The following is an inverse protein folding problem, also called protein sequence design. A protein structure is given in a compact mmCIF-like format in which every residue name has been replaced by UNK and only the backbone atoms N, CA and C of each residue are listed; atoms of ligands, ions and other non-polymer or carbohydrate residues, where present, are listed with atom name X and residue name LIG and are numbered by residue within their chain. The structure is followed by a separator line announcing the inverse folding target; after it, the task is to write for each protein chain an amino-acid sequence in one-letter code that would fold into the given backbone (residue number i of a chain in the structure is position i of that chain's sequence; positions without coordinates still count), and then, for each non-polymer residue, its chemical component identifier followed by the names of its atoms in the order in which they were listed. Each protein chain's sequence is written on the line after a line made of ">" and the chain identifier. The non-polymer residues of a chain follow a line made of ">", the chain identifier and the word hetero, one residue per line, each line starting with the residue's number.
data_IF_956883774282
#
_entry.id   IF_956883774282
#
_cell.length_a   1.000
_cell.length_b   1.000
_cell.length_c   1.000
_cell.angle_alpha   90.00
_cell.angle_beta   90.00
_cell.angle_gamma   90.00
#
_symmetry.space_group_name_H-M   'P 1'
#
loop_
_entity.id
_entity.type
_entity.pdbx_description
1 polymer ?
#
# COMPACT_ATOMS: atom_id res chain seq x y z
N UNK A 1 -4.10 -6.40 -20.46
CA UNK A 1 -4.15 -4.93 -19.53
C UNK A 1 -5.09 -5.24 -18.50
N UNK A 2 -4.61 -4.90 -17.31
CA UNK A 2 -5.48 -4.42 -16.06
C UNK A 2 -6.69 -3.92 -16.47
N UNK A 3 -8.14 -4.01 -16.08
CA UNK A 3 -8.97 -3.23 -16.06
C UNK A 3 -9.63 -2.87 -14.69
N UNK A 4 -9.88 -2.11 -14.26
CA UNK A 4 -9.65 -1.01 -13.03
C UNK A 4 -11.66 -1.78 -12.19
N UNK A 5 -12.31 -1.98 -13.46
CA UNK A 5 -13.51 -2.94 -12.74
C UNK A 5 -13.27 -4.47 -12.92
N UNK A 6 -12.40 -5.01 -13.13
CA UNK A 6 -11.94 -5.97 -13.34
C UNK A 6 -11.32 -6.45 -11.47
N UNK A 7 -10.73 -5.12 -11.90
CA UNK A 7 -9.86 -5.26 -10.21
C UNK A 7 -10.97 -5.27 -8.87
N UNK A 8 -11.85 -4.03 -9.35
CA UNK A 8 -13.09 -4.15 -8.50
C UNK A 8 -13.75 -4.77 -7.72
N UNK A 9 -14.18 -5.86 -9.10
CA UNK A 9 -14.96 -6.92 -9.06
C UNK A 9 -14.42 -8.02 -7.98
N UNK A 10 -13.15 -8.11 -8.17
CA UNK A 10 -12.40 -8.84 -7.89
C UNK A 10 -12.62 -9.10 -6.77
N UNK A 11 -12.12 -8.12 -5.75
CA UNK A 11 -11.58 -7.58 -4.41
C UNK A 11 -13.17 -7.60 -3.72
N UNK A 12 -14.45 -6.89 -4.50
CA UNK A 12 -15.70 -6.97 -4.16
C UNK A 12 -16.00 -8.23 -3.16
N UNK A 13 -15.53 -9.31 -4.38
CA UNK A 13 -16.28 -10.89 -4.29
C UNK A 13 -15.37 -11.31 -2.62
N UNK A 14 -14.19 -10.96 -2.66
CA UNK A 14 -13.96 -11.51 -1.44
C UNK A 14 -13.32 -10.63 -0.02
N UNK A 15 -14.10 -9.62 -0.55
CA UNK A 15 -14.11 -8.78 1.12
C UNK A 15 -14.94 -9.25 2.08
N UNK A 16 -15.30 -9.91 2.06
CA UNK A 16 -16.24 -10.42 3.59
C UNK A 16 -15.53 -11.65 3.99
N UNK A 17 -14.70 -12.03 3.19
CA UNK A 17 -13.72 -13.40 3.82
C UNK A 17 -12.09 -12.70 3.58
N UNK A 18 -11.97 -11.64 3.76
CA UNK A 18 -10.80 -11.23 3.58
C UNK A 18 -9.28 -11.72 4.73
N UNK A 19 -10.09 -10.87 5.92
CA UNK A 19 -9.73 -10.96 6.81
C UNK A 19 -9.57 -12.25 7.69
N UNK A 20 -10.19 -13.29 7.23
CA UNK A 20 -10.40 -14.60 7.83
C UNK A 20 -9.52 -15.50 6.86
N UNK A 21 -8.62 -15.30 6.00
CA UNK A 21 -8.05 -15.95 4.68
C UNK A 21 -6.43 -14.99 4.77
N UNK A 22 -6.44 -14.23 5.50
CA UNK A 22 -5.14 -12.94 5.95
C UNK A 22 -3.53 -14.11 6.79
N UNK A 23 -3.18 -14.21 6.48
CA UNK A 23 -1.38 -14.32 7.06
C UNK A 23 -1.02 -13.14 7.37
N UNK A 24 -0.77 -12.85 8.82
CA UNK A 24 -0.17 -11.70 8.90
C UNK A 24 0.97 -11.88 10.54
N UNK A 25 2.18 -10.95 10.10
CA UNK A 25 3.04 -11.02 10.58
C UNK A 25 3.29 -9.53 11.35
N UNK A 26 2.98 -9.58 13.05
CA UNK A 26 3.53 -8.43 13.15
C UNK A 26 4.35 -7.51 13.16
N UNK A 27 5.61 -8.46 13.65
CA UNK A 27 7.17 -8.62 13.25
C UNK A 27 7.70 -8.12 12.08
N UNK A 28 7.02 -8.43 10.91
CA UNK A 28 7.07 -7.86 9.47
C UNK A 28 7.03 -6.68 9.46
N UNK A 29 5.82 -6.22 9.73
CA UNK A 29 4.48 -4.98 9.71
C UNK A 29 5.43 -3.88 10.30
N UNK A 30 5.63 -4.55 11.43
CA UNK A 30 6.37 -3.59 12.17
C UNK A 30 7.80 -2.93 11.68
N UNK A 31 8.76 -3.31 11.28
CA UNK A 31 9.79 -3.64 10.54
C UNK A 31 9.60 -2.19 9.15
N UNK A 32 8.24 -2.87 8.27
CA UNK A 32 8.12 -2.47 6.95
C UNK A 32 7.87 -0.72 7.63
N UNK A 33 7.03 -0.31 8.49
CA UNK A 33 6.62 0.89 9.00
C UNK A 33 7.86 1.54 9.55
N UNK A 34 8.51 0.84 10.41
CA UNK A 34 9.79 1.44 10.94
C UNK A 34 11.02 2.08 9.02
N UNK A 35 11.25 1.74 8.95
CA UNK A 35 11.62 1.56 7.48
C UNK A 35 11.00 2.91 6.97
N UNK A 36 9.48 2.95 6.79
CA UNK A 36 8.37 3.72 6.19
C UNK A 36 8.51 5.47 6.76
N UNK A 37 9.46 5.09 8.17
CA UNK A 37 9.20 6.23 8.91
C UNK A 37 7.54 6.53 9.50
N UNK A 38 6.91 5.60 10.01
CA UNK A 38 5.63 6.00 10.36
C UNK A 38 5.99 5.94 11.91
N UNK A 39 6.05 7.27 12.38
CA UNK A 39 5.83 7.15 13.56
C UNK A 39 4.90 8.09 14.53
N UNK A 40 4.55 8.68 16.05
CA UNK A 40 3.97 9.52 16.70
C UNK A 40 3.70 11.04 15.20
N UNK A 41 2.85 11.59 15.33
CA UNK A 41 2.68 12.71 15.04
C UNK A 41 2.70 12.69 13.08
N UNK A 42 3.12 11.25 12.41
CA UNK A 42 3.27 11.18 10.90
C UNK A 42 1.49 11.24 10.61
N UNK A 43 1.30 12.00 9.30
CA UNK A 43 0.20 12.28 8.59
C UNK A 43 0.16 10.90 7.54
N UNK A 44 -0.35 10.02 7.11
CA UNK A 44 -0.08 8.67 6.38
C UNK A 44 -1.05 8.82 5.48
N UNK A 45 -0.59 8.27 4.41
CA UNK A 45 -2.00 7.47 3.29
C UNK A 45 -1.37 6.28 3.01
N UNK A 46 -2.37 5.62 3.27
CA UNK A 46 -2.49 4.16 2.51
C UNK A 46 -3.20 3.42 1.58
N UNK A 47 -2.46 3.40 0.99
CA UNK A 47 -2.54 3.15 -0.79
C UNK A 47 -3.37 1.53 -1.17
N UNK A 48 -4.43 1.37 -1.49
CA UNK A 48 -5.49 0.18 -1.29
C UNK A 48 -5.20 -0.83 0.04
N UNK A 49 -5.75 0.33 0.75
CA UNK A 49 -6.00 -0.21 2.28
C UNK A 49 -6.53 -1.31 2.35
N UNK A 50 -7.49 -2.04 1.67
CA UNK A 50 -8.64 -3.04 1.69
C UNK A 50 -9.32 -2.69 2.79
N UNK A 51 -9.16 -4.35 3.60
CA UNK A 51 -10.29 -4.20 4.96
C UNK A 51 -9.40 -3.15 6.09
N UNK A 52 -8.54 -2.52 5.91
CA UNK A 52 -7.62 -1.37 6.70
C UNK A 52 -6.55 -2.53 7.94
N UNK A 53 -6.23 -3.33 6.95
CA UNK A 53 -5.15 -4.12 7.30
C UNK A 53 -3.83 -3.49 8.33
N UNK A 54 -3.69 -2.46 8.21
CA UNK A 54 -2.49 -1.56 8.89
C UNK A 54 -2.96 -0.34 8.90
N UNK A 55 -4.51 0.03 9.75
CA UNK A 55 -5.39 0.90 10.04
C UNK A 55 -4.84 0.97 11.59
N UNK A 56 -4.87 -0.38 12.12
CA UNK A 56 -4.84 -0.84 13.55
C UNK A 56 -3.12 -0.31 14.17
N UNK A 57 -1.97 -0.39 13.72
CA UNK A 57 -0.95 -0.19 13.50
C UNK A 57 -0.39 1.03 13.32
N UNK A 58 -1.05 2.12 12.71
CA UNK A 58 -1.08 3.34 12.20
C UNK A 58 -1.39 4.23 13.83
N UNK A 59 -2.61 3.41 14.16
CA UNK A 59 -3.04 4.12 15.23
C UNK A 59 -2.27 3.56 16.20
N UNK A 60 -1.74 2.54 16.64
CA UNK A 60 -1.16 2.09 17.82
C UNK A 60 0.41 3.12 17.86
N UNK A 61 0.75 3.25 16.98
CA UNK A 61 2.08 4.29 16.48
C UNK A 61 1.67 6.19 16.63
N UNK A 62 0.51 6.00 17.17
CA UNK A 62 0.02 7.57 17.37
C UNK A 62 -0.05 8.36 16.42
N UNK A 63 -0.03 7.95 15.05
CA UNK A 63 -0.27 8.80 13.93
C UNK A 63 -1.12 10.02 13.90
N UNK A 64 -0.54 11.17 13.50
CA UNK A 64 -1.62 12.23 13.51
C UNK A 64 -3.03 11.99 13.06
N UNK A 65 -2.86 11.54 11.28
CA UNK A 65 -3.92 11.02 10.59
C UNK A 65 -3.43 9.95 9.86
N UNK A 66 -4.94 9.19 9.39
CA UNK A 66 -4.80 8.28 8.32
C UNK A 66 -5.71 8.88 7.23
N UNK A 67 -5.15 8.75 5.93
CA UNK A 67 -5.94 8.83 4.67
C UNK A 67 -5.87 7.34 3.75
N UNK A 68 -6.97 6.67 4.23
CA UNK A 68 -6.63 5.08 3.60
C UNK A 68 -7.85 5.01 2.09
N UNK A 69 -7.23 4.71 1.42
CA UNK A 69 -7.80 4.79 -0.01
C UNK A 69 -7.73 3.43 -0.23
N UNK A 70 -9.17 3.02 -1.08
CA UNK A 70 -9.05 1.39 -2.10
C UNK A 70 -10.25 1.95 -3.21
N UNK A 71 -10.00 1.05 -4.24
CA UNK A 71 -11.26 0.91 -5.37
C UNK A 71 -12.44 0.28 -5.27
N UNK A 72 -12.45 -0.73 -4.32
CA UNK A 72 -13.46 -1.43 -4.11
C UNK A 72 -14.03 -0.53 -2.85
N UNK A 73 -15.28 -0.94 -3.41
CA UNK A 73 -16.51 -0.07 -1.98
C UNK A 73 -16.83 -1.11 -1.32
N UNK A 74 -16.92 -2.38 -1.54
CA UNK A 74 -16.73 -3.64 -0.52
C UNK A 74 -15.92 -3.35 0.95
N UNK A 75 -14.52 -3.29 0.61
CA UNK A 75 -13.31 -3.28 1.16
C UNK A 75 -13.62 -1.87 1.80
N UNK A 76 -13.32 -0.65 1.26
CA UNK A 76 -14.03 0.13 2.19
C UNK A 76 -15.01 0.47 3.35
N UNK A 77 -16.17 -0.13 2.69
CA UNK A 77 -17.53 -0.28 4.05
C UNK A 77 -16.68 -1.07 4.97
N UNK A 78 -16.14 -2.33 4.79
CA UNK A 78 -15.75 -2.87 6.17
C UNK A 78 -14.08 -2.41 6.83
N UNK A 79 -13.71 -1.42 5.88
CA UNK A 79 -12.98 -0.91 6.78
C UNK A 79 -13.37 -0.16 7.62
N UNK A 80 -14.35 1.03 7.39
CA UNK A 80 -14.94 2.04 8.09
C UNK A 80 -15.64 1.56 9.33
N UNK A 81 -16.27 0.01 9.21
CA UNK A 81 -17.02 -0.25 10.22
C UNK A 81 -15.77 -0.89 10.89
N UNK A 82 -14.76 -1.43 11.08
CA UNK A 82 -13.94 -1.84 11.97
C UNK A 82 -13.05 -0.56 12.46
N UNK A 83 -12.75 0.71 11.74
CA UNK A 83 -12.15 1.57 12.14
C UNK A 83 -12.69 3.48 12.52
N UNK A 84 -13.69 3.15 13.17
CA UNK A 84 -14.74 4.39 13.38
C UNK A 84 -13.98 5.65 13.61
N UNK A 85 -12.17 5.71 13.85
CA UNK A 85 -11.98 7.07 14.34
C UNK A 85 -11.83 8.39 13.85
N UNK A 86 -12.09 9.73 14.16
CA UNK A 86 -11.93 10.71 13.74
C UNK A 86 -10.81 10.92 13.09
N UNK A 87 -9.74 10.57 13.52
CA UNK A 87 -8.48 10.72 12.59
C UNK A 87 -8.12 9.79 11.62
N UNK A 88 -9.15 9.16 11.03
CA UNK A 88 -8.89 8.11 9.74
C UNK A 88 -10.28 8.74 9.09
N UNK A 89 -9.73 8.50 7.45
CA UNK A 89 -10.78 9.32 6.20
C UNK A 89 -10.36 8.05 5.54
N UNK A 90 -11.58 7.63 5.09
CA UNK A 90 -11.59 6.42 3.62
C UNK A 90 -12.04 7.20 2.52
N UNK A 91 -11.51 7.15 1.48
CA UNK A 91 -11.81 7.20 0.11
C UNK A 91 -11.91 5.56 -0.93
N UNK A 92 -13.06 5.63 -1.00
CA UNK A 92 -13.42 5.03 -2.03
C UNK A 92 -12.91 5.29 -3.67
N UNK A 93 -11.81 4.80 -4.26
CA UNK A 93 -11.45 5.77 -5.44
C UNK A 93 -9.95 4.75 -6.09
N UNK A 94 -9.99 5.37 -7.21
CA UNK A 94 -8.13 5.13 -7.95
C UNK A 94 -7.63 5.94 -7.43
N UNK A 95 -6.67 5.31 -6.59
CA UNK A 95 -5.29 5.90 -5.42
C UNK A 95 -4.72 7.03 -6.70
N UNK A 96 -4.72 7.05 -8.36
CA UNK A 96 -4.21 7.94 -8.98
C UNK A 96 -4.88 8.96 -8.94
N UNK A 97 -5.96 8.93 -9.05
CA UNK A 97 -7.09 10.06 -9.28
C UNK A 97 -7.86 10.46 -8.25
N UNK A 98 -8.10 10.05 -7.22
CA UNK A 98 -8.88 10.72 -6.28
C UNK A 98 -8.11 11.37 -5.41
N UNK A 99 -8.95 12.48 -4.75
CA UNK A 99 -8.92 13.40 -4.19
C UNK A 99 -8.58 13.32 -2.64
N UNK A 100 -7.08 12.47 -2.60
CA UNK A 100 -6.47 12.27 -1.24
C UNK A 100 -5.89 12.80 -0.63
N UNK A 101 -5.89 14.78 -1.08
CA UNK A 101 -4.19 15.40 -0.33
C UNK A 101 -3.76 14.83 -0.79
N UNK A 102 -2.67 17.05 0.31
CA UNK A 102 -1.48 16.22 -0.20
C UNK A 102 -0.52 16.44 1.09
N UNK A 103 0.69 16.66 1.25
CA UNK A 103 1.69 17.08 2.43
C UNK A 103 1.78 15.69 3.38
N UNK A 104 1.91 14.68 3.12
CA UNK A 104 2.16 13.41 3.75
C UNK A 104 3.19 12.75 4.50
N UNK A 105 3.48 12.21 5.47
CA UNK A 105 4.75 12.25 6.16
C UNK A 105 5.38 10.66 5.72
N UNK A 106 4.17 10.11 5.39
CA UNK A 106 4.34 8.45 5.04
C UNK A 106 3.18 8.29 3.96
N UNK A 107 3.62 7.55 3.00
CA UNK A 107 2.66 6.64 1.84
C UNK A 107 3.04 5.32 1.77
N UNK A 108 2.72 4.39 2.17
CA UNK A 108 2.20 3.08 2.17
C UNK A 108 1.57 2.10 1.22
N UNK A 109 1.87 1.35 0.24
CA UNK A 109 1.67 0.30 -0.92
C UNK A 109 1.88 -1.16 -0.15
N UNK A 110 1.12 -1.81 0.80
CA UNK A 110 0.88 -2.64 1.31
C UNK A 110 0.28 -3.70 0.79
N UNK A 111 0.99 -4.86 -0.23
CA UNK A 111 0.60 -6.41 -0.46
C UNK A 111 -0.18 -5.56 -1.48
N UNK A 112 -0.35 -4.75 -2.29
CA UNK A 112 -1.58 -4.71 -3.53
C UNK A 112 -0.26 -3.90 -4.74
N UNK A 113 1.24 -3.68 -4.82
CA UNK A 113 1.37 -3.18 -5.94
C UNK A 113 1.33 -3.84 -7.60
N UNK A 114 1.60 -5.23 -7.44
CA UNK A 114 1.03 -5.90 -8.41
C UNK A 114 -0.23 -5.34 -9.61
N UNK A 115 -1.19 -4.66 -8.57
CA UNK A 115 -2.72 -4.78 -8.94
C UNK A 115 -2.92 -3.18 -10.05
N UNK A 116 -1.21 -2.38 -9.78
CA UNK A 116 -1.19 -1.53 -9.83
C UNK A 116 -0.75 -1.67 -11.87
N UNK A 117 -1.55 -0.68 -13.03
CA UNK A 117 -1.11 -0.69 -14.23
C UNK A 117 -0.03 -0.21 -15.08
N UNK A 118 0.29 0.79 -13.98
CA UNK A 118 1.43 1.58 -14.15
C UNK A 118 1.92 2.03 -13.33
N UNK A 119 3.41 1.51 -13.13
CA UNK A 119 4.13 1.30 -11.79
C UNK A 119 4.49 2.97 -11.57
N UNK A 120 5.73 3.63 -13.09
CA UNK A 120 5.63 4.82 -13.79
C UNK A 120 5.05 5.93 -12.77
N UNK A 121 3.96 6.05 -13.35
CA UNK A 121 2.83 6.79 -13.02
C UNK A 121 2.24 6.84 -11.33
N UNK A 122 2.38 5.77 -10.67
CA UNK A 122 1.39 5.45 -9.41
C UNK A 122 2.82 6.48 -8.94
N UNK A 123 4.48 5.64 -9.06
CA UNK A 123 5.28 6.35 -7.94
C UNK A 123 5.26 7.70 -7.62
N UNK A 124 5.27 8.63 -9.63
CA UNK A 124 5.35 9.80 -9.67
C UNK A 124 4.42 10.69 -8.98
N UNK A 125 2.93 10.20 -8.87
CA UNK A 125 2.14 10.82 -8.28
C UNK A 125 1.96 10.32 -6.87
N UNK A 126 2.54 9.57 -6.31
CA UNK A 126 2.39 9.19 -4.69
C UNK A 126 3.78 10.44 -4.02
N UNK A 127 4.57 9.98 -4.88
CA UNK A 127 5.78 11.19 -4.67
C UNK A 127 5.54 12.71 -4.74
N UNK A 128 4.96 12.64 -5.57
CA UNK A 128 4.45 14.71 -5.28
C UNK A 128 3.81 14.40 -4.09
N UNK A 129 2.94 13.81 -3.63
CA UNK A 129 1.97 14.15 -2.22
C UNK A 129 2.81 14.08 -1.06
N UNK A 130 4.19 13.86 -0.86
CA UNK A 130 5.09 13.73 0.30
C UNK A 130 5.01 14.56 0.97
N UNK A 131 5.60 15.43 1.77
CA UNK A 131 6.60 16.67 2.24
C UNK A 131 7.78 16.13 2.09
N UNK A 132 9.05 17.18 1.92
CA UNK A 132 10.10 16.88 2.25
C UNK A 132 10.35 16.45 3.18
N UNK A 133 11.36 15.00 3.29
CA UNK A 133 11.46 13.97 4.43
C UNK A 133 10.69 12.74 4.23
N UNK A 134 9.53 13.04 3.20
CA UNK A 134 8.56 11.96 3.64
C UNK A 134 8.98 10.92 2.82
N UNK A 135 8.44 9.69 3.49
CA UNK A 135 8.67 8.29 2.85
C UNK A 135 7.69 7.95 1.96
N UNK A 136 7.92 7.33 0.73
CA UNK A 136 6.99 6.41 -0.03
C UNK A 136 7.69 5.14 -0.08
N UNK A 137 6.67 4.41 0.41
CA UNK A 137 7.39 2.56 0.51
C UNK A 137 5.97 1.57 -0.25
N UNK A 138 6.71 1.07 -0.58
CA UNK A 138 6.08 -0.38 -1.23
C UNK A 138 6.44 -1.62 -0.66
N UNK A 139 5.52 -2.28 0.03
CA UNK A 139 6.14 -3.53 0.51
C UNK A 139 5.00 -4.79 0.38
N UNK A 140 5.70 -5.79 1.04
CA UNK A 140 5.04 -7.25 0.82
C UNK A 140 5.33 -7.74 2.05
N UNK A 141 4.82 -8.60 2.82
CA UNK A 141 4.94 -9.41 4.26
C UNK A 141 5.11 -10.71 3.55
N UNK A 142 5.41 -11.24 2.00
CA UNK A 142 5.91 -12.47 2.03
C UNK A 142 6.85 -12.25 0.48
N UNK A 143 7.66 -13.01 0.05
CA UNK A 143 9.06 -13.33 -0.99
C UNK A 143 8.03 -12.77 -2.29
N UNK A 144 8.66 -12.42 -2.95
CA UNK A 144 8.79 -12.25 -4.70
C UNK A 144 7.93 -13.25 -5.36
N UNK A 145 8.94 -14.25 -4.65
CA UNK A 145 8.53 -16.01 -5.45
C UNK A 145 6.70 -16.20 -4.89
N UNK A 146 7.06 -16.04 -3.59
CA UNK A 146 5.44 -16.45 -2.73
C UNK A 146 4.00 -15.52 -3.65
N UNK A 147 4.44 -14.15 -4.04
CA UNK A 147 3.53 -13.41 -4.18
C UNK A 147 3.48 -14.23 -5.46
N UNK A 148 4.35 -13.83 -6.76
CA UNK A 148 4.41 -14.46 -7.81
C UNK A 148 3.19 -15.66 -7.94
N UNK A 149 4.03 -16.83 -7.00
CA UNK A 149 3.21 -18.09 -7.13
C UNK A 149 1.65 -17.70 -6.74
N UNK A 150 1.22 -16.97 -6.23
CA UNK A 150 0.06 -16.67 -5.86
C UNK A 150 -0.84 -16.18 -7.04
N UNK A 151 -0.45 -15.18 -7.40
CA UNK A 151 -1.15 -14.29 -8.44
C UNK A 151 -0.98 -15.23 -9.79
N UNK A 152 -0.61 -16.45 -10.60
CA UNK A 152 -0.20 -17.27 -11.07
C UNK A 152 -1.85 -18.03 -11.43
N UNK A 153 -2.64 -17.60 -10.36
CA UNK A 153 -3.95 -18.76 -10.19
C UNK A 153 -5.21 -17.59 -10.59
N UNK A 154 -6.11 -17.47 -9.63
CA UNK A 154 -7.53 -16.59 -9.67
C UNK A 154 -7.09 -14.81 -10.19
N UNK A 155 -6.19 -14.49 -9.31
CA UNK A 155 -5.74 -12.84 -9.31
C UNK A 155 -4.79 -12.85 -10.67
N UNK A 156 -4.48 -13.98 -11.66
CA UNK A 156 -3.79 -13.39 -12.63
C UNK A 156 -4.33 -12.54 -14.09
N UNK A 157 -5.97 -12.14 -13.48
CA UNK A 157 -6.32 -11.16 -14.58
C UNK A 157 -6.44 -9.95 -13.80
N UNK A 158 -5.98 -9.82 -12.77
CA UNK A 158 -5.94 -8.21 -12.14
C UNK A 158 -4.62 -8.15 -11.42
N UNK A 159 -3.47 -8.75 -12.18
CA UNK A 159 -1.98 -8.26 -11.58
C UNK A 159 -1.06 -8.63 -12.65
N UNK A 160 0.30 -7.52 -12.66
CA UNK A 160 1.77 -7.62 -13.36
C UNK A 160 2.33 -8.79 -13.24
N UNK A 161 2.01 -9.16 -11.52
CA UNK A 161 3.23 -9.69 -10.99
C UNK A 161 4.04 -9.08 -10.33
N UNK A 162 4.80 -9.48 -9.40
CA UNK A 162 5.47 -7.98 -8.16
C UNK A 162 6.56 -8.06 -8.85
N UNK A 163 7.10 -6.59 -9.88
CA UNK A 163 8.14 -6.20 -10.40
C UNK A 163 9.69 -6.38 -9.56
N UNK A 164 10.78 -6.93 -9.92
CA UNK A 164 11.97 -7.10 -9.29
C UNK A 164 12.31 -5.66 -8.64
N UNK A 165 12.86 -6.16 -7.06
CA UNK A 165 12.94 -5.20 -6.35
C UNK A 165 14.25 -4.03 -7.13
N UNK A 166 14.87 -4.07 -8.08
CA UNK A 166 15.70 -3.10 -8.13
C UNK A 166 15.01 -2.12 -9.21
N UNK A 167 14.14 -2.63 -9.84
CA UNK A 167 13.72 -2.38 -10.93
C UNK A 167 13.02 -1.14 -10.42
N UNK A 168 11.96 -1.52 -9.44
CA UNK A 168 11.14 -0.71 -8.82
C UNK A 168 11.72 0.12 -8.53
N UNK A 169 13.15 0.15 -7.66
CA UNK A 169 14.17 0.96 -6.97
C UNK A 169 14.66 1.98 -7.82
N UNK A 170 14.64 1.63 -9.27
CA UNK A 170 15.28 2.63 -10.45
C UNK A 170 14.43 3.57 -10.77
N UNK A 171 12.77 3.05 -10.14
CA UNK A 171 11.30 3.94 -11.01
C UNK A 171 11.56 4.98 -9.23
N UNK A 172 11.48 4.58 -8.29
CA UNK A 172 12.00 5.35 -6.99
C UNK A 172 12.73 6.28 -7.39
N UNK A 173 13.87 6.22 -8.16
CA UNK A 173 15.58 6.88 -8.03
C UNK A 173 14.92 8.39 -9.14
N UNK A 174 13.93 8.19 -9.94
CA UNK A 174 13.40 9.50 -10.83
C UNK A 174 13.27 10.60 -9.78
N UNK A 175 12.37 10.20 -8.76
CA UNK A 175 11.52 11.39 -7.78
C UNK A 175 12.14 11.03 -6.41
N UNK A 176 13.13 10.25 -5.93
CA UNK A 176 12.92 10.15 -4.65
C UNK A 176 14.49 9.61 -4.20
N UNK A 177 15.36 10.02 -3.16
CA UNK A 177 16.13 9.16 -2.71
C UNK A 177 15.83 7.83 -2.18
N UNK A 178 16.45 6.70 -2.79
CA UNK A 178 15.88 5.71 -2.57
C UNK A 178 16.91 5.27 -1.16
N UNK A 179 16.01 5.11 -0.04
CA UNK A 179 16.80 4.65 1.25
C UNK A 179 16.84 3.14 1.93
N UNK A 180 16.08 2.06 1.16
CA UNK A 180 16.07 0.60 1.31
C UNK A 180 15.19 0.06 0.14
N UNK A 181 15.88 -1.39 -0.12
CA UNK A 181 15.93 -2.20 -1.07
C UNK A 181 16.24 -3.92 -0.49
N UNK A 182 15.10 -3.97 -0.16
CA UNK A 182 14.73 -5.16 0.79
C UNK A 182 14.40 -6.66 -0.41
N UNK A 183 14.47 -7.55 -0.56
CA UNK A 183 13.90 -8.74 -1.42
C UNK A 183 14.65 -9.87 -0.64
N UNK A 184 14.03 -10.82 -0.04
CA UNK A 184 14.08 -11.85 0.89
C UNK A 184 13.24 -12.68 0.36
N UNK A 185 13.63 -14.14 0.76
CA UNK A 185 12.66 -15.61 1.04
C UNK A 185 11.46 -14.99 2.24
N UNK A 186 11.58 -14.16 3.02
CA UNK A 186 10.12 -13.30 3.89
C UNK A 186 10.19 -12.07 3.46
N UNK A 187 10.05 -11.37 2.97
CA UNK A 187 9.51 -9.78 2.83
C UNK A 187 10.48 -9.39 1.43
N UNK A 188 9.26 -8.45 1.30
CA UNK A 188 10.34 -7.62 -0.60
C UNK A 188 9.43 -6.12 0.18
N UNK A 189 10.82 -5.40 0.14
CA UNK A 189 10.16 -3.80 0.38
C UNK A 189 11.03 -2.45 -0.42
N UNK A 190 10.22 -1.84 -1.11
CA UNK A 190 11.45 -0.92 -1.43
C UNK A 190 11.04 0.35 -0.80
N UNK A 191 11.63 1.49 -0.03
CA UNK A 191 11.63 2.74 0.28
C UNK A 191 12.41 3.90 -0.23
N UNK A 192 11.67 4.41 -0.95
CA UNK A 192 12.42 6.06 -1.25
C UNK A 192 11.88 7.21 0.06
N UNK A 193 12.87 8.21 -0.30
CA UNK A 193 12.66 9.58 0.76
C UNK A 193 12.69 10.67 -0.57
N UNK A 194 11.53 11.89 0.22
CA UNK A 194 11.56 12.89 -0.82
C UNK A 194 12.80 13.79 -0.04
N UNK A 195 13.45 14.35 -1.09
CA UNK A 195 14.55 15.70 -1.14
C UNK A 195 13.89 16.94 -0.78
#
# INVERSE_FOLDING_TARGET
>A
MIEQKDVIAFFDERAGDWDAGMIRSDEKIGRILDNAAVREGSRVLDIACGTGVLIGDYLRRGVASVTAVDISPEMIRIAREKFPQENVRFVCGDAESAPLGENFDAIVVYNAFPHFPDPERLVARLAARLVSGGRLTVAHGSSRAAIDAHHRGAASRVSNGLMDSEALAAIFARHLRVTDVISTDEMYQVVGEKE
#
